data_IF_700813050010
#
_entry.id   IF_700813050010
#
_cell.length_a   1.000
_cell.length_b   1.000
_cell.length_c   1.000
_cell.angle_alpha   90.00
_cell.angle_beta   90.00
_cell.angle_gamma   90.00
#
_symmetry.space_group_name_H-M   'P 1'
#
loop_
_entity.id
_entity.type
_entity.pdbx_description
1 polymer ?
#
# COMPACT_ATOMS: atom_id res chain seq x y z
N UNK A 1 23.11 -48.57 -20.50
CA UNK A 1 24.55 -47.47 -18.98
C UNK A 1 23.98 -46.14 -20.40
N UNK A 2 23.52 -45.14 -19.81
CA UNK A 2 23.11 -43.86 -20.65
C UNK A 2 24.03 -42.79 -20.39
N UNK A 3 24.83 -42.79 -22.03
CA UNK A 3 25.83 -41.55 -21.96
C UNK A 3 25.20 -40.83 -22.95
N UNK A 4 24.94 -39.75 -22.76
CA UNK A 4 23.96 -38.66 -23.23
C UNK A 4 25.08 -36.81 -23.05
N UNK A 5 26.23 -37.37 -23.60
CA UNK A 5 26.49 -35.83 -24.24
C UNK A 5 25.60 -34.88 -24.61
N UNK A 6 25.14 -34.12 -23.72
CA UNK A 6 24.06 -32.79 -24.52
C UNK A 6 24.92 -31.74 -24.81
N UNK A 7 26.01 -31.50 -25.93
CA UNK A 7 26.56 -29.92 -25.97
C UNK A 7 25.39 -29.15 -26.12
N UNK A 8 25.14 -28.58 -25.61
CA UNK A 8 23.89 -26.93 -25.26
C UNK A 8 25.15 -25.88 -26.23
N UNK A 9 24.80 -25.77 -27.43
CA UNK A 9 25.28 -24.57 -28.43
C UNK A 9 24.36 -23.60 -27.97
N UNK A 10 24.45 -22.27 -27.07
CA UNK A 10 24.14 -21.42 -27.06
C UNK A 10 24.42 -20.39 -28.66
N UNK A 11 23.57 -20.13 -28.90
CA UNK A 11 23.67 -19.26 -30.44
C UNK A 11 24.36 -17.74 -30.12
N UNK A 12 25.27 -17.52 -30.65
CA UNK A 12 25.69 -16.21 -30.07
C UNK A 12 24.70 -15.36 -31.73
N UNK A 13 24.21 -14.23 -31.59
CA UNK A 13 23.24 -12.71 -32.09
C UNK A 13 23.93 -11.59 -31.29
N UNK A 14 24.51 -10.90 -32.23
CA UNK A 14 25.23 -9.84 -32.37
C UNK A 14 24.65 -8.29 -31.94
N UNK A 15 24.59 -7.81 -31.04
CA UNK A 15 24.82 -5.89 -31.14
C UNK A 15 26.16 -5.21 -31.43
N UNK A 16 25.86 -5.02 -32.49
CA UNK A 16 27.03 -4.17 -32.84
C UNK A 16 27.42 -2.99 -32.38
N UNK A 17 28.89 -3.00 -31.78
CA UNK A 17 29.63 -1.25 -31.50
C UNK A 17 31.44 -1.51 -31.93
N UNK A 18 31.52 -0.68 -33.68
CA UNK A 18 32.94 -0.69 -33.68
C UNK A 18 33.90 0.27 -32.48
N UNK A 19 35.00 -0.30 -32.44
CA UNK A 19 36.40 0.06 -31.77
C UNK A 19 36.99 -0.74 -31.55
N UNK A 20 38.54 -1.32 -31.79
CA UNK A 20 39.55 -1.19 -30.96
C UNK A 20 40.24 -2.66 -30.99
N UNK A 21 41.18 -2.67 -31.96
CA UNK A 21 42.17 -3.58 -31.58
C UNK A 21 43.22 -3.38 -30.76
N UNK A 22 43.13 -4.30 -29.04
CA UNK A 22 44.25 -4.43 -28.96
C UNK A 22 44.17 -6.46 -27.72
N UNK A 23 45.25 -6.69 -27.73
CA UNK A 23 45.41 -8.04 -27.97
C UNK A 23 44.87 -8.54 -26.49
N UNK A 24 44.21 -9.51 -26.07
CA UNK A 24 43.55 -10.07 -24.97
C UNK A 24 44.77 -10.73 -24.24
N UNK A 25 45.15 -10.05 -23.31
CA UNK A 25 45.91 -10.40 -22.31
C UNK A 25 45.39 -11.44 -21.03
N UNK A 26 45.84 -13.04 -21.30
CA UNK A 26 45.07 -13.49 -19.98
C UNK A 26 45.72 -13.36 -18.97
N UNK A 27 45.38 -12.79 -17.61
CA UNK A 27 45.78 -12.27 -16.64
C UNK A 27 45.23 -13.52 -15.46
N UNK A 28 45.87 -14.21 -15.69
CA UNK A 28 46.00 -15.56 -14.59
C UNK A 28 45.85 -14.90 -13.38
N UNK A 29 44.98 -14.70 -12.61
CA UNK A 29 44.49 -14.14 -11.31
C UNK A 29 44.61 -15.68 -10.82
N UNK A 30 46.32 -15.78 -10.22
CA UNK A 30 46.42 -16.71 -9.15
C UNK A 30 45.29 -16.21 -7.86
N UNK A 31 44.63 -17.22 -6.98
CA UNK A 31 43.83 -16.77 -6.19
C UNK A 31 45.39 -16.42 -4.91
N UNK A 32 44.77 -14.83 -4.49
CA UNK A 32 45.64 -14.08 -3.36
C UNK A 32 45.16 -14.89 -1.85
N UNK A 33 45.86 -15.83 -1.68
CA UNK A 33 45.56 -16.63 -0.48
C UNK A 33 45.87 -15.70 0.88
N UNK A 34 44.74 -14.77 0.89
CA UNK A 34 44.97 -14.01 2.35
C UNK A 34 44.95 -14.65 3.27
N UNK A 35 45.85 -14.53 4.37
CA UNK A 35 45.91 -15.82 5.88
C UNK A 35 45.02 -15.07 6.15
N UNK A 36 44.04 -16.41 6.91
CA UNK A 36 43.13 -16.31 7.59
C UNK A 36 42.60 -15.28 8.74
N UNK A 37 43.40 -14.52 9.17
CA UNK A 37 43.15 -13.29 10.50
C UNK A 37 42.68 -12.17 9.80
N UNK A 38 43.17 -12.20 8.56
CA UNK A 38 43.07 -11.14 8.13
C UNK A 38 40.95 -11.79 7.29
N UNK A 39 40.66 -12.20 7.34
CA UNK A 39 39.68 -12.88 6.95
C UNK A 39 38.93 -12.62 7.79
N UNK A 40 38.37 -13.07 8.81
CA UNK A 40 38.04 -12.67 10.18
C UNK A 40 37.80 -11.66 10.47
N UNK A 41 38.46 -10.54 10.09
CA UNK A 41 38.28 -9.32 10.35
C UNK A 41 37.76 -8.55 9.16
N UNK A 42 37.39 -8.91 7.95
CA UNK A 42 36.70 -8.76 7.34
C UNK A 42 35.35 -9.08 7.41
N UNK A 43 35.11 -10.07 7.98
CA UNK A 43 33.70 -10.42 7.82
C UNK A 43 32.53 -10.16 9.34
N UNK A 44 33.97 -9.76 10.14
CA UNK A 44 33.07 -8.77 11.23
C UNK A 44 32.80 -7.57 10.53
N UNK A 45 33.98 -6.58 10.14
CA UNK A 45 33.29 -5.54 9.49
C UNK A 45 32.23 -5.00 8.32
N UNK A 46 32.01 -6.30 7.62
CA UNK A 46 30.62 -6.44 6.83
C UNK A 46 30.06 -7.02 7.98
N UNK A 47 29.73 -7.49 8.60
CA UNK A 47 28.32 -8.16 9.71
C UNK A 47 28.19 -6.45 10.61
N UNK A 48 28.66 -5.70 11.09
CA UNK A 48 28.74 -4.69 11.50
C UNK A 48 28.51 -3.76 11.13
N UNK A 49 28.81 -3.17 9.55
CA UNK A 49 28.29 -2.83 8.46
C UNK A 49 26.73 -2.65 8.20
N UNK A 50 26.12 -4.22 8.14
CA UNK A 50 25.03 -4.75 7.85
C UNK A 50 24.05 -4.34 8.88
N UNK A 51 24.52 -4.56 10.37
CA UNK A 51 23.42 -4.76 11.84
C UNK A 51 24.02 -3.18 11.33
N UNK A 52 24.31 -2.25 11.07
CA UNK A 52 24.45 -0.81 11.36
C UNK A 52 23.36 0.10 10.16
N UNK A 53 23.50 -0.10 8.93
CA UNK A 53 22.55 0.02 8.02
C UNK A 53 21.34 -0.37 8.41
N UNK A 54 20.95 -1.54 8.89
CA UNK A 54 19.89 -1.83 9.21
C UNK A 54 18.85 -1.13 10.00
N UNK A 55 19.84 -1.16 11.55
CA UNK A 55 19.45 -0.29 12.57
C UNK A 55 19.32 1.09 12.04
N UNK A 56 20.15 1.82 11.24
CA UNK A 56 20.01 3.27 10.61
C UNK A 56 18.78 3.40 9.51
N UNK A 57 17.69 2.29 8.75
CA UNK A 57 16.84 2.07 8.33
C UNK A 57 15.72 2.23 9.17
N UNK A 58 15.71 1.67 10.47
CA UNK A 58 14.61 1.48 11.64
C UNK A 58 14.33 2.82 11.72
N UNK A 59 15.18 3.26 12.59
CA UNK A 59 15.63 4.64 12.82
C UNK A 59 15.12 5.61 12.30
N UNK A 60 15.04 5.93 10.66
CA UNK A 60 14.87 6.90 9.52
C UNK A 60 13.45 6.20 9.70
N UNK A 61 12.76 4.85 9.73
CA UNK A 61 11.27 5.21 9.70
C UNK A 61 10.21 5.34 10.76
N UNK A 62 11.24 5.21 11.98
CA UNK A 62 10.42 5.65 13.12
C UNK A 62 10.47 7.30 13.04
N UNK A 63 11.68 8.13 12.96
CA UNK A 63 11.91 9.62 12.94
C UNK A 63 10.84 10.30 11.71
N UNK A 64 10.46 9.51 10.73
CA UNK A 64 9.52 9.77 9.45
C UNK A 64 8.05 9.51 9.95
N UNK A 65 7.37 8.11 10.50
CA UNK A 65 6.72 8.65 11.30
C UNK A 65 5.98 9.27 12.51
N UNK A 66 7.32 9.90 13.46
CA UNK A 66 6.97 10.94 14.43
C UNK A 66 6.91 11.89 14.03
N UNK A 67 7.58 12.48 12.71
CA UNK A 67 7.19 13.31 11.70
C UNK A 67 5.79 13.76 10.89
N UNK A 68 5.57 12.72 10.67
CA UNK A 68 3.97 12.63 10.31
C UNK A 68 3.00 12.73 11.36
N UNK A 69 3.17 12.13 12.35
CA UNK A 69 2.61 12.48 13.47
C UNK A 69 2.26 13.73 14.14
N UNK A 70 3.39 14.34 13.98
CA UNK A 70 3.43 16.11 14.20
C UNK A 70 3.02 16.62 13.31
N UNK A 71 3.17 16.32 12.16
CA UNK A 71 2.21 17.01 10.96
C UNK A 71 0.61 16.62 11.53
N UNK A 72 0.26 15.63 11.47
CA UNK A 72 -1.62 15.01 12.11
C UNK A 72 -1.53 16.00 13.22
N UNK A 73 -0.76 16.46 14.35
CA UNK A 73 -1.03 16.78 15.38
C UNK A 73 -1.32 18.39 15.52
N UNK A 74 -0.07 19.02 14.45
CA UNK A 74 -0.06 20.55 14.03
C UNK A 74 -1.74 20.78 13.16
N UNK A 75 -1.74 19.87 12.03
CA UNK A 75 -3.16 20.07 11.40
C UNK A 75 -4.27 19.44 11.87
N UNK A 76 -4.56 18.87 13.30
CA UNK A 76 -5.26 18.85 13.85
C UNK A 76 -5.14 20.21 15.22
N UNK A 77 -4.38 20.23 15.75
CA UNK A 77 -4.20 21.73 16.29
C UNK A 77 -4.52 23.03 15.52
N UNK A 78 -4.27 23.34 14.21
CA UNK A 78 -4.63 24.29 13.59
C UNK A 78 -6.39 24.09 12.92
N UNK A 79 -6.54 22.72 12.72
CA UNK A 79 -7.94 22.99 12.39
C UNK A 79 -8.94 23.05 13.94
N UNK A 80 -8.26 22.85 15.10
CA UNK A 80 -9.09 23.09 16.41
C UNK A 80 -9.19 24.42 16.64
N UNK A 81 -7.83 25.21 16.47
CA UNK A 81 -7.90 26.64 16.50
C UNK A 81 -9.01 27.58 15.00
N UNK A 82 -9.52 26.70 14.27
CA UNK A 82 -10.10 27.08 13.82
C UNK A 82 -11.86 26.87 13.48
N UNK A 83 -12.14 25.68 14.23
CA UNK A 83 -13.32 25.28 14.89
C UNK A 83 -13.02 25.61 16.21
N UNK A 84 -14.15 26.71 16.63
CA UNK A 84 -13.66 26.62 18.48
C UNK A 84 -14.93 25.49 18.31
N UNK A 85 -14.95 24.75 18.66
CA UNK A 85 -16.18 23.56 19.79
C UNK A 85 -15.42 22.04 20.53
N UNK A 86 -16.04 22.52 21.14
CA UNK A 86 -15.41 22.25 23.19
C UNK A 86 -15.57 20.31 23.13
N UNK A 87 -14.49 20.45 23.09
CA UNK A 87 -13.91 18.72 24.51
C UNK A 87 -15.21 18.01 24.46
N UNK A 88 -14.80 16.61 23.99
CA UNK A 88 -14.74 15.14 24.99
C UNK A 88 -13.62 14.29 24.04
N UNK A 89 -12.41 14.35 24.36
CA UNK A 89 -11.74 13.29 24.35
C UNK A 89 -11.99 12.48 25.25
N UNK A 90 -13.25 11.11 25.07
CA UNK A 90 -13.25 9.86 25.79
C UNK A 90 -12.09 8.74 24.83
N UNK A 91 -11.27 8.65 26.22
CA UNK A 91 -10.66 7.41 26.00
C UNK A 91 -11.10 5.80 26.57
N UNK A 92 -11.52 5.35 25.65
CA UNK A 92 -11.17 3.71 26.58
C UNK A 92 -10.05 2.76 26.72
N UNK A 93 -9.63 2.24 27.76
CA UNK A 93 -9.05 1.58 28.04
C UNK A 93 -9.90 0.17 28.41
N UNK A 94 -9.76 -0.60 29.10
CA UNK A 94 -10.66 -1.83 28.68
C UNK A 94 -10.82 -2.68 29.85
N UNK A 95 -11.92 -3.46 30.37
CA UNK A 95 -12.47 -4.64 31.46
C UNK A 95 -13.17 -5.42 30.80
N UNK A 96 -12.94 -6.48 30.84
CA UNK A 96 -13.77 -7.66 31.01
C UNK A 96 -15.32 -7.62 30.73
N UNK A 97 -16.52 -8.05 30.39
CA UNK A 97 -17.31 -9.19 30.59
C UNK A 97 -18.31 -9.50 29.71
N UNK A 98 -17.97 -11.07 29.47
CA UNK A 98 -19.05 -12.25 28.63
C UNK A 98 -20.62 -11.77 28.56
N UNK A 99 -21.16 -11.19 27.79
CA UNK A 99 -22.09 -11.52 27.44
C UNK A 99 -22.55 -11.88 25.90
N UNK A 100 -22.83 -13.06 25.28
CA UNK A 100 -24.23 -13.40 23.77
C UNK A 100 -24.68 -12.53 23.66
N UNK A 101 -25.00 -11.65 22.92
CA UNK A 101 -26.13 -11.55 22.46
C UNK A 101 -26.08 -11.09 20.87
N UNK A 102 -26.53 -11.86 20.14
CA UNK A 102 -26.67 -12.31 18.51
C UNK A 102 -27.31 -10.87 17.97
N UNK A 103 -26.96 -9.37 18.05
CA UNK A 103 -27.84 -8.49 17.86
C UNK A 103 -27.46 -7.64 16.50
N UNK A 104 -27.70 -8.47 15.15
CA UNK A 104 -28.17 -8.13 14.08
C UNK A 104 -28.55 -6.63 13.71
N UNK A 105 -27.67 -5.64 13.39
CA UNK A 105 -28.17 -4.03 13.72
C UNK A 105 -28.96 -3.73 12.44
N UNK A 106 -30.35 -4.00 12.94
CA UNK A 106 -31.45 -3.55 12.24
C UNK A 106 -30.68 -2.10 11.31
N UNK A 107 -30.92 -2.54 9.73
CA UNK A 107 -30.38 -1.43 9.07
C UNK A 107 -31.71 -0.62 9.31
N UNK A 108 -31.37 0.84 9.78
CA UNK A 108 -32.06 1.75 10.10
C UNK A 108 -32.48 1.95 8.45
N UNK A 109 -33.79 1.92 7.91
CA UNK A 109 -33.89 2.35 7.06
C UNK A 109 -34.40 3.22 6.76
N UNK A 110 -33.29 4.62 5.75
CA UNK A 110 -33.15 5.20 5.69
C UNK A 110 -34.52 6.05 3.93
N UNK A 111 -35.18 6.80 4.29
CA UNK A 111 -36.08 6.95 3.25
C UNK A 111 -35.74 8.37 2.66
N UNK A 112 -34.23 8.77 2.17
CA UNK A 112 -34.11 9.55 1.02
C UNK A 112 -33.11 8.84 0.15
N UNK A 113 -33.02 9.56 -0.59
CA UNK A 113 -32.48 8.90 -2.15
C UNK A 113 -31.12 9.05 -1.76
N UNK A 114 -30.39 7.69 -2.27
CA UNK A 114 -29.13 7.69 -1.95
C UNK A 114 -28.25 9.19 -2.89
N UNK A 115 -27.62 9.46 -2.01
CA UNK A 115 -26.79 10.59 -2.67
C UNK A 115 -24.56 10.30 -2.98
N UNK A 116 -24.36 10.66 -4.00
CA UNK A 116 -23.35 10.26 -4.28
C UNK A 116 -22.70 12.06 -3.26
N UNK A 117 -21.47 11.46 -2.95
CA UNK A 117 -20.62 12.07 -2.41
C UNK A 117 -19.34 12.89 -3.01
N UNK A 118 -18.94 12.07 -3.31
CA UNK A 118 -17.27 11.62 -3.77
C UNK A 118 -16.90 10.98 -4.62
N UNK A 119 -16.16 10.62 -5.68
CA UNK A 119 -15.69 9.68 -6.31
C UNK A 119 -13.89 9.79 -5.96
N UNK A 120 -13.65 8.81 -5.85
CA UNK A 120 -12.26 8.46 -5.51
C UNK A 120 -11.43 7.36 -6.45
N UNK A 121 -10.24 7.57 -6.76
CA UNK A 121 -9.10 6.48 -7.53
C UNK A 121 -8.59 5.85 -6.47
N UNK A 122 -8.50 5.06 -6.21
CA UNK A 122 -7.36 4.09 -5.16
C UNK A 122 -6.90 2.95 -5.83
N UNK A 123 -5.69 3.35 -5.68
CA UNK A 123 -4.96 2.11 -6.92
C UNK A 123 -5.51 1.41 -8.34
N UNK A 124 -5.53 2.50 -8.68
CA UNK A 124 -6.67 2.06 -10.41
C UNK A 124 -8.01 1.57 -9.97
N UNK A 125 -8.57 1.81 -8.58
CA UNK A 125 -9.54 1.37 -8.48
C UNK A 125 -10.28 2.33 -8.53
N UNK A 126 -11.66 2.58 -8.87
CA UNK A 126 -12.61 3.95 -8.50
C UNK A 126 -13.80 3.65 -7.64
N UNK A 127 -13.70 3.94 -6.74
CA UNK A 127 -15.04 3.90 -5.83
C UNK A 127 -15.93 4.77 -5.48
N UNK A 128 -17.06 5.24 -5.69
CA UNK A 128 -18.06 6.03 -5.07
C UNK A 128 -18.59 6.00 -3.80
N UNK A 129 -18.13 7.01 -3.41
CA UNK A 129 -18.61 7.31 -2.39
C UNK A 129 -20.41 7.41 -2.01
N UNK A 130 -21.24 6.73 -1.49
CA UNK A 130 -22.82 7.12 -1.23
C UNK A 130 -23.40 7.16 -0.33
N UNK A 131 -24.02 8.74 0.10
CA UNK A 131 -24.67 8.61 1.66
C UNK A 131 -26.19 7.69 1.46
N UNK A 132 -26.26 7.08 2.44
CA UNK A 132 -27.61 6.35 2.81
C UNK A 132 -28.38 6.98 4.32
N UNK A 133 -28.60 7.95 4.40
CA UNK A 133 -28.62 8.83 5.19
C UNK A 133 -27.43 8.94 5.79
N UNK A 134 -27.43 8.32 7.47
CA UNK A 134 -26.14 8.92 8.19
C UNK A 134 -25.32 7.94 7.94
N UNK A 135 -25.53 6.98 6.97
CA UNK A 135 -24.34 5.70 6.32
C UNK A 135 -23.86 6.47 5.17
N UNK A 136 -21.76 6.19 5.13
CA UNK A 136 -21.42 6.47 4.05
C UNK A 136 -21.01 4.90 3.73
N UNK A 137 -21.18 4.88 2.36
CA UNK A 137 -20.75 3.16 1.69
C UNK A 137 -20.13 3.38 0.82
N UNK A 138 -19.06 2.83 0.37
CA UNK A 138 -18.24 3.21 -0.94
C UNK A 138 -18.49 1.95 -2.23
N UNK A 139 -19.13 1.72 -3.27
CA UNK A 139 -19.11 1.18 -3.85
C UNK A 139 -18.34 1.18 -5.63
N UNK A 140 -18.03 0.52 -6.02
CA UNK A 140 -17.52 0.41 -7.52
C UNK A 140 -18.36 0.92 -8.44
N UNK A 141 -18.49 1.95 -9.31
CA UNK A 141 -18.98 2.00 -10.42
C UNK A 141 -19.42 0.63 -11.67
N UNK A 142 -20.72 0.41 -11.94
CA UNK A 142 -21.61 -0.35 -11.73
C UNK A 142 -21.74 -1.40 -11.26
N UNK A 143 -21.29 -1.59 -9.82
CA UNK A 143 -22.10 -2.63 -9.18
C UNK A 143 -23.31 -2.04 -8.00
N UNK A 144 -24.14 -3.28 -8.02
CA UNK A 144 -25.48 -3.03 -7.38
C UNK A 144 -25.66 -2.84 -6.15
N UNK A 145 -26.14 -1.99 -5.33
CA UNK A 145 -25.82 -1.79 -3.80
C UNK A 145 -27.41 -2.11 -3.40
N UNK A 146 -27.71 -2.52 -2.16
CA UNK A 146 -29.01 -2.79 -1.73
C UNK A 146 -29.32 -1.28 -0.72
N UNK A 147 -30.20 -0.18 -0.64
CA UNK A 147 -30.49 0.94 -0.18
C UNK A 147 -31.66 1.16 0.34
N UNK A 148 -32.52 1.22 1.24
CA UNK A 148 -33.77 1.72 1.39
C UNK A 148 -34.90 0.37 1.16
N UNK A 149 -34.33 -0.85 0.83
CA UNK A 149 -35.45 -1.91 0.28
C UNK A 149 -35.38 -1.91 -0.97
N UNK A 150 -34.34 -1.05 -2.04
CA UNK A 150 -34.69 -1.44 -3.11
C UNK A 150 -33.12 -1.65 -3.70
N UNK A 151 -32.74 -1.71 -4.56
CA UNK A 151 -31.57 -2.13 -5.71
C UNK A 151 -31.46 -1.01 -6.19
N UNK A 152 -29.92 -0.35 -6.03
CA UNK A 152 -29.31 0.78 -6.93
C UNK A 152 -28.21 0.68 -7.34
N UNK A 153 -27.18 1.17 -8.72
CA UNK A 153 -26.78 1.30 -9.41
C UNK A 153 -25.57 2.34 -9.65
N UNK A 154 -24.62 2.54 -9.53
CA UNK A 154 -23.70 3.97 -9.81
C UNK A 154 -23.07 3.54 -10.95
N UNK A 155 -23.71 4.85 -12.00
CA UNK A 155 -23.67 5.01 -13.47
C UNK A 155 -22.55 6.15 -12.87
N UNK A 156 -21.44 5.90 -13.62
CA UNK A 156 -20.02 6.70 -13.77
C UNK A 156 -20.42 7.52 -15.09
N UNK A 157 -20.67 8.38 -15.40
CA UNK A 157 -20.79 9.46 -16.49
C UNK A 157 -19.10 10.20 -17.20
N UNK A 158 -18.53 10.74 -17.69
CA UNK A 158 -17.36 11.12 -17.54
C UNK A 158 -16.99 12.40 -16.72
N UNK A 159 -16.95 11.59 -15.64
CA UNK A 159 -16.07 12.87 -14.48
C UNK A 159 -17.14 12.70 -13.50
N UNK A 160 -16.84 12.99 -12.54
CA UNK A 160 -17.48 13.28 -10.89
C UNK A 160 -18.79 13.47 -10.94
N UNK A 161 -18.76 14.53 -11.86
CA UNK A 161 -20.38 15.68 -12.11
C UNK A 161 -21.17 14.89 -12.87
N UNK A 162 -20.93 13.61 -13.60
CA UNK A 162 -21.90 13.08 -14.57
C UNK A 162 -22.52 11.18 -13.48
N UNK A 163 -21.23 11.80 -12.46
CA UNK A 163 -21.97 10.12 -11.61
C UNK A 163 -23.46 10.56 -11.15
N UNK A 164 -23.86 9.08 -11.40
CA UNK A 164 -25.74 9.18 -10.80
C UNK A 164 -26.11 7.70 -10.12
N UNK A 165 -26.94 7.80 -9.54
CA UNK A 165 -27.91 6.58 -8.72
C UNK A 165 -28.55 6.35 -9.94
N UNK A 166 -29.16 4.66 -10.22
CA UNK A 166 -30.08 4.68 -10.55
C UNK A 166 -30.94 3.63 -10.08
N UNK A 167 -32.62 3.36 -9.54
CA UNK A 167 -32.57 2.31 -9.34
C UNK A 167 -32.80 1.25 -10.51
N UNK A 168 -32.14 0.12 -10.14
CA UNK A 168 -32.65 -1.22 -10.78
C UNK A 168 -33.76 -1.78 -10.24
N UNK A 169 -35.01 -1.55 -10.71
CA UNK A 169 -36.02 -2.28 -11.04
C UNK A 169 -35.78 -3.95 -11.51
N UNK A 170 -35.82 -4.78 -10.77
CA UNK A 170 -36.22 -6.33 -11.08
C UNK A 170 -37.49 -6.62 -11.11
#
# INVERSE_FOLDING_TARGET
>A
MHKRSLILTTLVVCGGGVFGTAAEQKVVEEPVVVPAPIQEHISQLVEDDFSYNQMQRRLSQEVELAKLRLQMAKLKSEAAELVPSPVMAQSPSPTSAESADKKVPAVAQYNGEPKILMVSQLAGITRAAISIGDKTIFVRPGDVFPANGKEYMVHQGSGIKNAFVKEVLR
#
